data_IF_395485753682
#
_entry.id   IF_395485753682
#
_cell.length_a   1.000
_cell.length_b   1.000
_cell.length_c   1.000
_cell.angle_alpha   90.00
_cell.angle_beta   90.00
_cell.angle_gamma   90.00
#
_symmetry.space_group_name_H-M   'P 1'
#
loop_
_entity.id
_entity.type
_entity.pdbx_description
1 polymer ?
#
# COMPACT_ATOMS: atom_id res chain seq x y z
N UNK A 1 10.88 4.32 28.95
CA UNK A 1 11.85 4.26 29.24
C UNK A 1 13.17 5.73 28.83
N UNK A 2 13.67 6.15 30.25
CA UNK A 2 14.18 7.25 30.40
C UNK A 2 15.95 6.48 29.77
N UNK A 3 16.57 7.12 28.96
CA UNK A 3 18.13 7.13 28.31
C UNK A 3 18.90 8.28 29.20
N UNK A 4 19.54 7.48 30.26
CA UNK A 4 20.46 8.10 30.85
C UNK A 4 22.44 8.15 30.00
N UNK A 5 22.25 7.46 29.07
CA UNK A 5 23.41 7.39 28.53
C UNK A 5 23.07 7.06 26.79
N UNK A 6 24.04 7.79 26.15
CA UNK A 6 23.98 8.01 24.50
C UNK A 6 25.21 6.46 23.74
N UNK A 7 24.41 5.13 24.30
CA UNK A 7 25.11 4.24 24.39
C UNK A 7 24.64 3.79 22.51
N UNK A 8 25.08 2.75 22.18
CA UNK A 8 24.73 2.20 20.62
C UNK A 8 23.75 1.79 20.44
N UNK A 9 23.18 0.58 21.86
CA UNK A 9 21.33 -0.04 21.62
C UNK A 9 20.40 1.49 21.96
N UNK A 10 20.58 2.11 23.06
CA UNK A 10 19.80 3.37 23.33
C UNK A 10 19.47 4.03 21.75
N UNK A 11 20.33 4.41 21.05
CA UNK A 11 20.71 4.92 19.51
C UNK A 11 20.10 3.91 18.72
N UNK A 12 20.14 2.91 19.00
CA UNK A 12 18.84 1.65 18.07
C UNK A 12 17.81 2.19 18.19
N UNK A 13 17.28 2.00 19.83
CA UNK A 13 16.14 1.89 20.18
C UNK A 13 14.88 2.95 19.76
N UNK A 14 16.26 4.35 20.05
CA UNK A 14 15.53 5.97 19.79
C UNK A 14 15.21 5.65 17.94
N UNK A 15 16.53 5.27 17.64
CA UNK A 15 16.18 5.32 15.88
C UNK A 15 14.91 4.52 15.27
N UNK A 16 14.53 3.04 15.84
CA UNK A 16 13.59 2.56 15.85
C UNK A 16 11.77 3.23 15.83
N UNK A 17 12.33 3.74 17.31
CA UNK A 17 10.44 4.51 17.50
C UNK A 17 10.55 6.04 16.96
N UNK A 18 11.66 6.56 16.46
CA UNK A 18 11.18 7.62 15.80
C UNK A 18 11.31 7.65 13.97
N UNK A 19 11.25 6.37 14.30
CA UNK A 19 10.92 5.82 12.58
C UNK A 19 9.41 5.24 12.37
N UNK A 20 8.92 4.52 13.68
CA UNK A 20 7.89 4.09 13.99
C UNK A 20 6.53 5.60 13.66
N UNK A 21 7.05 6.39 14.40
CA UNK A 21 6.60 8.02 14.56
C UNK A 21 6.84 8.91 13.45
N UNK A 22 7.51 8.85 12.30
CA UNK A 22 7.89 9.54 11.40
C UNK A 22 7.12 8.86 10.18
N UNK A 23 6.96 7.19 10.10
CA UNK A 23 6.12 6.42 9.08
C UNK A 23 4.68 6.75 9.36
N UNK A 24 4.23 6.77 10.98
CA UNK A 24 3.11 7.06 11.13
C UNK A 24 2.37 8.87 10.72
N UNK A 25 3.40 9.53 10.97
CA UNK A 25 3.30 10.83 10.08
C UNK A 25 3.24 11.42 8.78
N UNK A 26 3.89 10.94 8.11
CA UNK A 26 4.22 10.85 6.99
C UNK A 26 3.21 9.68 6.02
N UNK A 27 2.61 8.71 7.13
CA UNK A 27 1.18 8.06 6.35
C UNK A 27 0.00 8.97 6.24
N UNK A 28 -0.45 9.99 7.28
CA UNK A 28 -0.96 10.98 7.98
C UNK A 28 -1.18 11.52 7.28
N UNK A 29 0.44 12.93 6.61
CA UNK A 29 0.30 13.46 5.73
C UNK A 29 0.66 13.50 4.29
N UNK A 30 0.80 11.70 3.67
CA UNK A 30 1.19 11.66 2.41
C UNK A 30 2.79 12.20 2.14
N UNK A 31 3.86 12.09 2.92
CA UNK A 31 5.11 12.22 3.02
C UNK A 31 5.96 11.20 3.42
N UNK A 32 7.22 11.01 2.60
CA UNK A 32 7.84 10.08 2.83
C UNK A 32 8.85 10.79 3.75
N UNK A 33 9.60 10.30 5.17
CA UNK A 33 10.33 10.96 5.48
C UNK A 33 11.62 9.81 5.34
N UNK A 34 12.81 10.16 4.94
CA UNK A 34 14.02 9.10 4.85
C UNK A 34 15.02 10.51 5.63
N UNK A 35 15.93 9.55 6.46
CA UNK A 35 16.98 9.70 7.07
C UNK A 35 18.32 10.35 6.04
N UNK A 36 18.73 11.51 5.90
CA UNK A 36 19.95 11.96 4.91
C UNK A 36 21.01 12.58 5.41
N UNK A 37 21.18 12.42 6.88
CA UNK A 37 22.61 11.92 8.14
C UNK A 37 22.32 12.57 9.02
N UNK A 38 23.14 12.65 9.80
CA UNK A 38 23.48 13.36 11.21
C UNK A 38 24.39 13.65 11.51
N UNK A 39 24.69 14.47 12.59
CA UNK A 39 25.70 14.82 14.07
C UNK A 39 25.46 14.45 15.05
N UNK A 40 25.92 12.94 15.77
CA UNK A 40 25.59 12.94 17.06
C UNK A 40 27.06 12.84 17.79
N UNK A 41 26.23 14.21 18.96
CA UNK A 41 27.29 14.55 20.41
C UNK A 41 27.22 14.06 21.22
N UNK A 42 27.93 13.99 22.09
CA UNK A 42 28.15 13.05 23.78
C UNK A 42 26.48 13.77 24.41
N UNK A 43 26.57 14.94 24.06
CA UNK A 43 24.87 15.89 25.25
C UNK A 43 24.09 15.84 23.98
N UNK A 44 24.01 15.92 22.73
CA UNK A 44 23.23 16.62 21.60
C UNK A 44 23.16 15.73 20.38
N UNK A 45 22.55 15.37 19.83
CA UNK A 45 22.96 14.87 18.21
C UNK A 45 21.33 16.04 17.11
N UNK A 46 22.12 15.94 15.92
CA UNK A 46 21.51 16.57 15.07
C UNK A 46 20.87 15.27 14.22
N UNK A 47 19.18 15.05 13.64
CA UNK A 47 19.35 14.42 12.60
C UNK A 47 19.35 14.93 11.40
N UNK A 48 19.28 14.81 10.52
CA UNK A 48 19.37 15.50 8.79
C UNK A 48 18.08 14.59 8.54
N UNK A 49 16.75 15.11 8.45
CA UNK A 49 15.30 13.93 7.22
C UNK A 49 15.12 14.79 6.13
N UNK A 50 15.85 14.10 4.94
CA UNK A 50 15.04 14.27 3.82
C UNK A 50 13.11 13.66 4.01
N UNK A 51 12.70 15.20 3.51
CA UNK A 51 11.31 14.82 3.11
C UNK A 51 10.60 15.02 2.00
N UNK A 52 10.22 14.02 1.67
CA UNK A 52 9.76 14.14 0.18
C UNK A 52 8.35 13.96 0.38
N UNK A 53 8.08 15.13 -0.28
CA UNK A 53 6.49 15.03 -0.66
C UNK A 53 5.85 14.01 -1.43
N UNK A 54 5.03 12.78 -1.12
CA UNK A 54 4.72 11.93 -2.45
C UNK A 54 4.11 12.82 -2.99
N UNK A 55 4.22 13.06 -4.43
CA UNK A 55 3.99 13.93 -5.29
C UNK A 55 2.09 13.31 -5.44
N UNK A 56 1.21 14.30 -6.02
CA UNK A 56 -0.05 13.97 -5.80
C UNK A 56 -0.43 12.62 -7.01
N UNK A 57 -0.17 11.98 -6.88
CA UNK A 57 -1.17 11.32 -7.86
C UNK A 57 -1.99 10.35 -7.55
N UNK A 58 -3.07 11.57 -6.64
CA UNK A 58 -4.12 10.70 -5.42
C UNK A 58 -3.43 10.27 -4.38
N UNK A 59 -4.21 10.11 -3.22
CA UNK A 59 -3.61 9.55 -2.55
C UNK A 59 -3.57 7.66 -2.17
N UNK A 60 -3.62 7.23 -3.11
CA UNK A 60 -3.58 5.70 -4.00
C UNK A 60 -2.04 5.35 -3.38
N UNK A 61 -2.44 4.00 -2.79
CA UNK A 61 -1.42 2.95 -2.22
C UNK A 61 -0.46 2.63 -3.30
N UNK A 62 0.51 2.15 -2.87
CA UNK A 62 1.88 1.52 -4.20
C UNK A 62 0.76 0.22 -4.97
N UNK A 63 -0.28 -0.12 -4.63
CA UNK A 63 -0.79 -1.21 -5.13
C UNK A 63 -2.05 -0.73 -6.24
N UNK A 64 -2.59 0.35 -5.59
CA UNK A 64 -3.65 1.01 -6.59
C UNK A 64 -2.93 2.15 -7.73
N UNK A 65 -1.86 2.24 -7.85
CA UNK A 65 -0.78 3.07 -8.42
C UNK A 65 -1.08 2.45 -9.69
N UNK A 66 -0.31 1.10 -9.38
CA UNK A 66 0.17 -0.19 -10.22
C UNK A 66 -1.20 -0.31 -10.86
N UNK A 67 -2.64 -0.71 -10.30
CA UNK A 67 -3.76 -1.44 -10.87
C UNK A 67 -3.97 -0.20 -11.67
N UNK A 68 -3.79 0.86 -11.56
CA UNK A 68 -4.34 2.00 -12.63
C UNK A 68 -3.81 2.41 -13.80
N UNK A 69 -2.44 1.53 -13.58
CA UNK A 69 -1.76 1.71 -15.13
C UNK A 69 -1.90 0.28 -15.69
N UNK A 70 -2.29 -0.89 -15.21
CA UNK A 70 -2.25 -2.29 -15.87
C UNK A 70 -3.98 -1.82 -16.08
N UNK A 71 -4.95 -1.53 -15.65
CA UNK A 71 -6.03 -1.73 -15.55
C UNK A 71 -6.35 -0.69 -17.14
N UNK A 72 -5.60 0.39 -17.79
CA UNK A 72 -5.73 1.12 -18.83
C UNK A 72 -5.66 -0.18 -19.37
N UNK A 73 -4.22 -1.60 -19.55
CA UNK A 73 -3.66 -2.10 -20.61
C UNK A 73 -5.11 -3.05 -20.74
N UNK A 74 -5.84 -3.09 -19.64
CA UNK A 74 -7.23 -4.44 -19.30
C UNK A 74 -8.47 -3.97 -20.01
N UNK A 75 -8.08 -2.74 -20.46
CA UNK A 75 -9.68 -1.84 -20.67
C UNK A 75 -10.88 -2.24 -19.03
N UNK A 76 -10.02 -1.94 -17.92
CA UNK A 76 -10.83 -1.90 -16.60
C UNK A 76 -11.29 -0.56 -16.13
N UNK A 77 -12.16 -0.35 -15.42
CA UNK A 77 -12.35 1.10 -14.95
C UNK A 77 -11.51 0.93 -13.86
N UNK A 78 -11.43 2.75 -13.16
CA UNK A 78 -10.26 2.86 -11.96
C UNK A 78 -10.86 2.24 -11.18
N UNK A 79 -12.46 2.31 -10.67
CA UNK A 79 -13.79 1.38 -9.75
C UNK A 79 -13.27 -0.01 -9.42
N UNK A 80 -12.93 -0.65 -10.53
CA UNK A 80 -12.43 -2.09 -10.55
C UNK A 80 -11.61 -2.14 -9.04
N UNK A 81 -10.75 -1.51 -8.27
CA UNK A 81 -9.81 -1.85 -7.64
C UNK A 81 -10.90 -1.65 -6.44
N UNK A 82 -10.40 -2.57 -5.63
CA UNK A 82 -11.25 -2.77 -4.49
C UNK A 82 -12.79 -3.80 -4.66
N UNK A 83 -13.32 -3.67 -5.94
CA UNK A 83 -14.31 -4.81 -6.25
C UNK A 83 -13.99 -6.10 -5.25
N UNK A 84 -15.28 -6.40 -5.00
CA UNK A 84 -15.54 -7.95 -4.11
C UNK A 84 -16.17 -9.06 -5.37
N UNK A 85 -14.78 -9.85 -5.27
CA UNK A 85 -15.50 -11.31 -6.12
C UNK A 85 -16.15 -12.40 -5.20
N UNK A 86 -16.80 -12.82 -6.17
CA UNK A 86 -17.29 -14.20 -5.38
C UNK A 86 -16.57 -15.38 -5.84
N UNK A 87 -16.43 -16.06 -5.39
CA UNK A 87 -15.82 -17.51 -5.96
C UNK A 87 -15.75 -18.72 -5.13
N UNK A 88 -16.68 -19.91 -5.27
CA UNK A 88 -16.59 -20.93 -4.93
C UNK A 88 -17.16 -20.80 -3.26
N UNK A 89 -17.87 -19.76 -2.83
CA UNK A 89 -18.31 -19.43 -1.54
C UNK A 89 -17.97 -18.21 -0.91
N UNK A 90 -16.63 -17.97 -1.48
CA UNK A 90 -15.60 -17.45 -0.95
C UNK A 90 -15.43 -15.98 -1.32
N UNK A 91 -15.58 -14.70 -0.48
CA UNK A 91 -15.46 -13.45 -1.17
C UNK A 91 -13.55 -12.79 -0.74
N UNK A 92 -13.59 -12.47 -1.88
CA UNK A 92 -12.04 -11.80 -2.54
C UNK A 92 -11.96 -10.39 -2.84
N UNK A 93 -10.94 -9.55 -2.20
CA UNK A 93 -11.11 -8.31 -2.63
C UNK A 93 -9.82 -7.87 -3.48
N UNK A 94 -10.05 -7.21 -4.40
CA UNK A 94 -9.38 -6.77 -5.71
C UNK A 94 -8.04 -5.89 -5.19
N UNK A 95 -7.02 -6.21 -4.82
CA UNK A 95 -5.90 -5.09 -4.08
C UNK A 95 -4.56 -5.42 -5.50
N UNK A 96 -4.74 -5.67 -6.32
CA UNK A 96 -3.67 -5.16 -8.42
C UNK A 96 -4.09 -5.88 -8.97
N UNK A 97 -3.55 -5.50 -10.31
CA UNK A 97 -3.37 -6.14 -11.32
C UNK A 97 -1.78 -6.30 -11.70
N UNK A 98 -1.21 -7.32 -12.78
CA UNK A 98 -0.20 -7.68 -12.87
C UNK A 98 0.00 -7.74 -14.31
N UNK A 99 0.29 -7.22 -15.44
CA UNK A 99 0.15 -7.16 -16.50
C UNK A 99 1.03 -8.13 -17.37
N UNK A 100 2.09 -8.57 -16.43
CA UNK A 100 3.30 -9.32 -16.97
C UNK A 100 2.66 -11.12 -16.56
N UNK A 101 1.23 -11.49 -16.08
CA UNK A 101 0.52 -12.76 -15.62
C UNK A 101 -0.40 -12.80 -16.93
N UNK A 102 -0.09 -13.92 -17.82
CA UNK A 102 -1.27 -13.61 -19.03
C UNK A 102 -1.87 -14.63 -18.79
N UNK A 103 -1.86 -15.29 -17.64
CA UNK A 103 -3.54 -16.32 -17.12
C UNK A 103 -4.16 -16.00 -16.22
N UNK A 104 -3.60 -15.32 -15.25
CA UNK A 104 -3.98 -14.69 -14.06
C UNK A 104 -3.84 -13.23 -13.82
N UNK A 105 -3.97 -12.52 -14.20
CA UNK A 105 -3.70 -11.42 -13.79
C UNK A 105 -4.31 -10.32 -12.76
N UNK A 106 -5.21 -11.12 -12.48
CA UNK A 106 -5.80 -10.30 -11.15
C UNK A 106 -5.31 -10.71 -9.63
N UNK A 107 -5.27 -9.76 -9.01
CA UNK A 107 -4.88 -9.91 -7.55
C UNK A 107 -5.39 -9.83 -6.51
N UNK A 108 -5.73 -10.45 -5.69
CA UNK A 108 -6.81 -10.63 -5.07
C UNK A 108 -6.52 -11.26 -3.47
N UNK A 109 -7.36 -10.88 -2.28
CA UNK A 109 -6.80 -11.14 -0.90
C UNK A 109 -8.18 -11.63 -1.06
N UNK A 110 -7.89 -12.51 -0.03
CA UNK A 110 -9.72 -13.15 0.31
C UNK A 110 -10.00 -12.48 1.81
N UNK A 111 -10.94 -11.82 1.99
CA UNK A 111 -11.48 -10.99 3.01
C UNK A 111 -11.55 -11.96 4.69
N UNK A 112 -11.71 -13.32 4.37
CA UNK A 112 -11.42 -14.18 5.61
C UNK A 112 -10.13 -14.47 6.04
N UNK A 113 -9.33 -14.44 5.70
CA UNK A 113 -7.57 -14.66 6.46
C UNK A 113 -6.89 -13.81 5.35
N UNK A 114 -6.98 -13.30 4.58
CA UNK A 114 -6.03 -12.11 4.03
C UNK A 114 -5.00 -13.17 2.75
N UNK A 115 -5.07 -14.01 2.57
CA UNK A 115 -4.65 -15.24 1.60
C UNK A 115 -4.73 -14.75 0.40
N UNK A 116 -3.57 -14.33 -0.33
CA UNK A 116 -3.55 -14.04 -1.96
C UNK A 116 -3.97 -14.99 -2.58
N UNK A 117 -5.04 -14.37 -3.52
CA UNK A 117 -5.03 -15.90 -4.47
C UNK A 117 -5.14 -14.55 -5.94
N UNK A 118 -4.85 -15.24 -7.22
CA UNK A 118 -5.27 -15.32 -8.65
C UNK A 118 -6.39 -15.56 -9.38
N UNK A 119 -6.79 -14.30 -10.25
CA UNK A 119 -8.07 -14.25 -11.10
C UNK A 119 -7.41 -14.22 -12.63
N UNK A 120 -8.23 -15.38 -12.99
CA UNK A 120 -7.97 -14.36 -15.06
C UNK A 120 -9.26 -13.24 -14.68
N UNK A 121 -8.82 -12.95 -15.99
CA UNK A 121 -9.02 -11.02 -16.36
C UNK A 121 -10.70 -11.20 -16.32
N UNK A 122 -11.54 -12.18 -17.50
CA UNK A 122 -12.81 -12.32 -17.15
C UNK A 122 -13.51 -12.79 -15.77
N UNK A 123 -12.67 -13.15 -15.01
CA UNK A 123 -13.75 -13.08 -13.23
C UNK A 123 -13.64 -11.99 -13.16
N UNK A 124 -12.90 -11.11 -13.17
CA UNK A 124 -13.61 -9.18 -12.56
C UNK A 124 -14.01 -8.95 -13.70
N UNK A 125 -14.42 -9.27 -14.42
CA UNK A 125 -14.67 -8.40 -15.83
C UNK A 125 -16.63 -8.85 -15.53
N UNK A 126 -16.97 -9.95 -14.98
CA UNK A 126 -18.24 -10.94 -15.18
C UNK A 126 -18.88 -9.93 -13.81
N UNK A 127 -17.63 -9.94 -12.53
CA UNK A 127 -18.58 -9.17 -11.10
C UNK A 127 -18.57 -7.66 -11.41
N UNK A 128 -18.33 -6.98 -12.34
CA UNK A 128 -18.08 -5.80 -12.35
C UNK A 128 -19.72 -5.76 -13.08
N UNK A 129 -19.82 -7.11 -13.99
CA UNK A 129 -21.25 -6.66 -14.57
C UNK A 129 -22.47 -6.54 -13.86
N UNK A 130 -22.34 -7.91 -12.76
CA UNK A 130 -22.95 -8.39 -11.80
C UNK A 130 -23.30 -7.02 -11.00
N UNK A 131 -22.18 -6.14 -10.94
CA UNK A 131 -22.57 -5.34 -9.54
C UNK A 131 -23.67 -3.98 -10.72
N UNK A 132 -22.83 -3.75 -11.90
CA UNK A 132 -23.97 -2.74 -12.38
C UNK A 132 -25.59 -3.30 -12.37
N UNK A 133 -25.96 -4.59 -12.66
CA UNK A 133 -27.28 -5.00 -12.96
C UNK A 133 -27.64 -5.15 -11.37
N UNK A 134 -27.31 -5.73 -10.65
CA UNK A 134 -27.55 -4.94 -9.21
C UNK A 134 -27.57 -3.66 -8.25
N UNK A 135 -27.50 -2.66 -9.21
CA UNK A 135 -27.32 -0.98 -8.88
C UNK A 135 -28.65 -0.61 -9.40
N UNK A 136 -29.07 -0.83 -10.68
CA UNK A 136 -30.13 -0.60 -11.87
C UNK A 136 -31.33 -1.15 -11.31
N UNK A 137 -31.19 -1.92 -10.54
CA UNK A 137 -32.56 -3.25 -9.88
C UNK A 137 -33.08 -2.01 -8.68
#
# INVERSE_FOLDING_TARGET
MQIDKFDKIAYANITHAISLALKEVGDRFGVDFRPNGGQTGVSQGRIDLQVNVRKPSDGLRPGEKKFRIDAGYFGLPNEAFHTILTHKGRRFRVVGLNSNAPVYPVECEALSGGRGCRFPIHTLRNALEMAKVAKAA
#
